data_IF_685846054111
#
_entry.id   IF_685846054111
#
_cell.length_a   1.000
_cell.length_b   1.000
_cell.length_c   1.000
_cell.angle_alpha   90.00
_cell.angle_beta   90.00
_cell.angle_gamma   90.00
#
_symmetry.space_group_name_H-M   'P 1'
#
loop_
_entity.id
_entity.type
_entity.pdbx_description
1 polymer ?
#
# COMPACT_ATOMS: atom_id res chain seq x y z
N UNK A 1 -11.36 -8.71 -13.27
CA UNK A 1 -9.68 -9.42 -12.14
C UNK A 1 -9.88 -9.74 -10.92
N UNK A 2 -9.63 -9.37 -9.87
CA UNK A 2 -9.23 -9.84 -8.33
C UNK A 2 -10.19 -10.73 -7.95
N UNK A 3 -11.74 -10.85 -8.03
CA UNK A 3 -12.88 -10.79 -7.99
C UNK A 3 -12.88 -12.78 -9.11
N UNK A 4 -12.18 -12.63 -10.17
CA UNK A 4 -12.28 -13.76 -10.81
C UNK A 4 -11.17 -14.49 -10.49
N UNK A 5 -10.10 -14.08 -9.55
CA UNK A 5 -8.83 -14.79 -9.39
C UNK A 5 -9.07 -14.91 -8.13
N UNK A 6 -9.69 -14.67 -7.17
CA UNK A 6 -10.38 -15.21 -5.71
C UNK A 6 -11.26 -16.57 -6.37
N UNK A 7 -11.73 -16.51 -7.64
CA UNK A 7 -12.54 -17.91 -7.69
C UNK A 7 -12.11 -19.27 -8.38
N UNK A 8 -10.98 -18.50 -9.31
CA UNK A 8 -9.84 -19.35 -9.46
C UNK A 8 -9.11 -20.27 -8.09
N UNK A 9 -8.63 -19.24 -7.56
CA UNK A 9 -7.72 -19.97 -6.08
C UNK A 9 -8.45 -20.68 -5.45
N UNK A 10 -10.34 -20.08 -5.54
CA UNK A 10 -10.82 -20.83 -4.68
C UNK A 10 -11.29 -22.37 -5.03
N UNK A 11 -11.30 -22.30 -6.40
CA UNK A 11 -11.60 -23.66 -7.36
C UNK A 11 -11.02 -24.52 -7.05
N UNK A 12 -9.46 -24.12 -7.01
CA UNK A 12 -8.05 -25.29 -6.62
C UNK A 12 -8.31 -26.05 -5.22
N UNK A 13 -9.08 -25.14 -4.23
CA UNK A 13 -9.11 -25.66 -2.64
C UNK A 13 -10.25 -25.95 -2.61
N UNK A 14 -11.04 -26.00 -3.35
CA UNK A 14 -12.27 -26.71 -3.36
C UNK A 14 -13.61 -26.47 -1.94
N UNK A 15 -12.30 -26.30 -0.28
CA UNK A 15 -13.29 -26.56 0.82
C UNK A 15 -12.30 -26.11 1.40
N UNK A 16 -12.88 -25.01 2.32
CA UNK A 16 -11.61 -24.54 3.54
C UNK A 16 -12.09 -25.19 5.11
N UNK A 17 -10.99 -25.70 5.72
CA UNK A 17 -11.30 -25.90 6.56
C UNK A 17 -11.49 -25.53 7.95
N UNK A 18 -11.32 -23.78 7.63
CA UNK A 18 -12.35 -23.03 8.64
C UNK A 18 -11.81 -21.65 7.90
N UNK A 19 -12.99 -20.72 8.68
CA UNK A 19 -12.49 -19.55 7.75
C UNK A 19 -11.35 -18.63 8.33
N UNK A 20 -10.44 -19.06 9.14
CA UNK A 20 -9.16 -18.19 8.99
C UNK A 20 -8.02 -18.76 7.54
N UNK A 21 -8.36 -19.89 7.49
CA UNK A 21 -7.64 -20.33 5.93
C UNK A 21 -8.21 -19.61 4.29
N UNK A 22 -9.44 -19.14 4.65
CA UNK A 22 -9.92 -18.59 3.99
C UNK A 22 -9.38 -17.00 3.78
N UNK A 23 -9.18 -16.86 5.25
CA UNK A 23 -8.72 -14.88 5.29
C UNK A 23 -7.41 -15.00 4.78
N UNK A 24 -6.51 -15.99 5.00
CA UNK A 24 -5.04 -16.09 4.69
C UNK A 24 -4.83 -16.25 3.33
N UNK A 25 -5.79 -16.46 2.42
CA UNK A 25 -5.71 -16.84 1.37
C UNK A 25 -6.07 -16.07 0.35
N UNK A 26 -7.04 -15.00 1.28
CA UNK A 26 -7.49 -13.61 0.52
C UNK A 26 -6.70 -12.39 1.02
N UNK A 27 -5.76 -12.48 2.05
CA UNK A 27 -5.40 -11.89 2.40
C UNK A 27 -3.96 -11.56 1.67
N UNK A 28 -3.48 -12.73 1.67
CA UNK A 28 -2.19 -13.37 0.92
C UNK A 28 -2.32 -12.56 -0.97
N UNK A 29 -3.46 -12.69 -1.12
CA UNK A 29 -3.75 -11.90 -2.56
C UNK A 29 -3.98 -11.10 -2.99
N UNK A 30 -4.80 -9.86 -1.75
CA UNK A 30 -4.26 -8.57 -1.58
C UNK A 30 -3.00 -8.49 -1.34
N UNK A 31 -2.05 -8.71 -0.76
CA UNK A 31 -1.05 -8.13 -0.32
C UNK A 31 0.13 -8.25 -1.91
N UNK A 32 -0.13 -9.24 -2.55
CA UNK A 32 0.12 -9.52 -4.19
C UNK A 32 -0.26 -8.45 -4.76
N UNK A 33 -0.89 -8.36 -5.02
CA UNK A 33 -2.25 -7.15 -5.51
C UNK A 33 -1.50 -6.04 -5.27
N UNK A 34 -1.66 -5.74 -3.90
CA UNK A 34 -1.02 -4.37 -3.38
C UNK A 34 0.36 -4.24 -3.95
N UNK A 35 1.27 -4.78 -3.90
CA UNK A 35 2.64 -4.72 -4.53
C UNK A 35 2.98 -4.54 -5.98
N UNK A 36 1.93 -5.02 -7.26
CA UNK A 36 1.87 -4.71 -8.22
C UNK A 36 1.14 -3.75 -8.21
N UNK A 37 0.13 -3.05 -7.51
CA UNK A 37 -0.38 -1.58 -7.84
C UNK A 37 0.97 -0.24 -7.35
N UNK A 38 1.42 -0.94 -6.11
CA UNK A 38 2.61 0.42 -5.67
C UNK A 38 3.84 0.71 -6.53
N UNK A 39 3.80 -0.88 -7.29
CA UNK A 39 5.59 -0.68 -8.18
C UNK A 39 4.67 0.22 -9.49
N UNK A 40 3.28 1.00 -9.58
CA UNK A 40 2.92 1.90 -10.63
C UNK A 40 3.05 3.14 -9.40
N UNK A 41 4.27 4.14 -9.66
CA UNK A 41 4.29 5.02 -9.13
C UNK A 41 3.52 6.29 -10.09
N UNK A 42 2.07 6.31 -9.86
CA UNK A 42 1.39 7.47 -10.47
C UNK A 42 1.77 9.04 -9.99
N UNK A 43 2.50 9.06 -8.55
CA UNK A 43 2.84 10.60 -8.51
C UNK A 43 4.13 10.28 -7.80
N UNK A 44 4.79 11.03 -8.29
CA UNK A 44 6.50 10.85 -8.02
C UNK A 44 6.32 12.11 -7.07
N UNK A 45 6.69 11.40 -5.51
CA UNK A 45 7.22 12.08 -4.51
C UNK A 45 7.60 13.11 -4.47
N UNK A 46 9.03 12.89 -5.27
CA UNK A 46 9.52 13.80 -5.00
C UNK A 46 9.54 15.26 -6.17
N UNK A 47 8.77 15.06 -6.95
CA UNK A 47 8.08 16.29 -7.79
C UNK A 47 7.15 16.99 -7.07
N UNK A 48 6.32 16.37 -6.04
CA UNK A 48 5.29 17.04 -4.92
C UNK A 48 6.40 17.61 -3.69
N UNK A 49 7.34 16.70 -3.21
CA UNK A 49 8.17 17.58 -2.33
C UNK A 49 8.50 18.90 -2.93
N UNK A 50 9.18 18.83 -4.24
CA UNK A 50 10.53 19.59 -4.80
C UNK A 50 9.48 21.31 -4.87
N UNK A 51 7.49 20.33 -5.41
CA UNK A 51 6.71 21.84 -5.54
C UNK A 51 6.36 22.58 -4.03
N UNK A 52 6.28 21.31 -3.21
CA UNK A 52 5.68 21.79 -2.15
C UNK A 52 7.53 22.64 -1.03
N UNK A 53 8.27 22.59 -1.41
CA UNK A 53 9.53 23.36 -1.09
C UNK A 53 8.89 24.79 -1.47
N UNK A 54 9.22 24.77 -2.41
CA UNK A 54 8.73 25.93 -3.61
C UNK A 54 8.19 27.05 -3.12
N UNK A 55 6.66 26.49 -2.84
CA UNK A 55 5.35 27.21 -1.91
C UNK A 55 5.41 27.70 -0.95
N UNK A 56 5.90 26.93 0.14
CA UNK A 56 5.81 27.07 1.12
C UNK A 56 7.97 26.42 2.01
N UNK A 57 8.51 27.23 1.71
CA UNK A 57 9.79 27.22 2.14
C UNK A 57 9.80 26.90 3.95
N UNK A 58 10.65 25.96 4.29
CA UNK A 58 10.49 25.85 5.72
C UNK A 58 10.40 26.74 6.82
N UNK A 59 9.87 27.40 7.59
CA UNK A 59 10.06 28.54 8.46
C UNK A 59 11.85 28.58 8.61
N UNK A 60 12.60 29.15 9.11
CA UNK A 60 13.90 28.84 9.51
C UNK A 60 13.73 28.00 11.14
N UNK A 61 14.81 27.08 11.15
CA UNK A 61 14.79 26.25 12.42
C UNK A 61 15.77 26.90 13.39
N UNK A 62 15.37 28.45 13.63
CA UNK A 62 15.85 29.32 14.89
C UNK A 62 15.51 28.41 15.83
N UNK A 63 14.45 28.18 15.95
CA UNK A 63 13.37 27.63 17.45
C UNK A 63 13.57 26.19 17.67
N UNK A 64 14.09 24.89 17.52
CA UNK A 64 13.88 24.06 17.80
C UNK A 64 14.30 23.91 19.24
N UNK A 65 13.42 24.56 20.40
CA UNK A 65 13.81 24.21 21.82
C UNK A 65 14.30 22.51 21.84
N UNK A 66 15.30 21.86 22.04
CA UNK A 66 15.56 20.45 22.28
C UNK A 66 14.62 20.15 23.51
N UNK A 67 13.48 19.31 24.07
CA UNK A 67 12.97 19.23 24.48
C UNK A 67 13.88 17.86 25.47
N UNK A 68 14.72 18.02 26.32
CA UNK A 68 14.79 17.31 27.29
C UNK A 68 14.16 16.12 27.90
#
# INVERSE_FOLDING_TARGET
>A
RLNEEIRRRERVIRIFPNTDSALRLVGALLAEHHEAWAGRHYLDRDEFHEWLAARHPAPPLDNVVSLS
#
